data_IF_743455151622
#
_entry.id   IF_743455151622
#
_cell.length_a   1.000
_cell.length_b   1.000
_cell.length_c   1.000
_cell.angle_alpha   90.00
_cell.angle_beta   90.00
_cell.angle_gamma   90.00
#
_symmetry.space_group_name_H-M   'P 1'
#
loop_
_entity.id
_entity.type
_entity.pdbx_description
1 polymer ?
#
# COMPACT_ATOMS: atom_id res chain seq x y z
N UNK A 1 -26.97 -3.60 -30.56
CA UNK A 1 -28.13 -2.21 -30.99
C UNK A 1 -28.93 -2.41 -30.75
N UNK A 2 -29.94 -1.73 -29.48
CA UNK A 2 -29.15 -0.75 -28.84
C UNK A 2 -28.94 -0.38 -27.57
N UNK A 3 -27.88 0.35 -26.99
CA UNK A 3 -27.86 0.55 -25.40
C UNK A 3 -28.17 2.36 -25.20
N UNK A 4 -29.48 2.50 -24.61
CA UNK A 4 -29.76 3.97 -24.60
C UNK A 4 -29.66 4.13 -23.31
N UNK A 5 -28.50 5.11 -22.65
CA UNK A 5 -28.18 5.51 -21.81
C UNK A 5 -29.35 6.94 -21.40
N UNK A 6 -30.23 6.98 -20.31
CA UNK A 6 -31.47 8.07 -20.20
C UNK A 6 -31.75 8.03 -18.41
N UNK A 7 -30.93 8.83 -18.16
CA UNK A 7 -31.53 9.52 -16.27
C UNK A 7 -32.90 9.83 -16.88
N UNK A 8 -33.52 10.01 -15.50
CA UNK A 8 -34.86 10.65 -15.57
C UNK A 8 -35.21 10.22 -14.28
N UNK A 9 -35.05 11.49 -13.44
CA UNK A 9 -35.41 11.61 -12.00
C UNK A 9 -36.95 11.07 -11.46
N UNK A 10 -37.23 10.09 -10.46
CA UNK A 10 -38.21 9.54 -9.89
C UNK A 10 -38.80 10.92 -8.59
N UNK A 11 -39.70 11.35 -8.24
CA UNK A 11 -40.15 12.04 -7.23
C UNK A 11 -40.21 13.51 -6.85
N UNK A 12 -41.26 14.20 -7.32
CA UNK A 12 -40.89 15.50 -6.81
C UNK A 12 -42.28 15.75 -5.75
N UNK A 13 -42.11 16.81 -5.12
CA UNK A 13 -43.82 16.85 -4.23
C UNK A 13 -44.00 18.56 -4.55
N UNK A 14 -45.09 19.00 -4.65
CA UNK A 14 -45.55 20.58 -5.03
C UNK A 14 -45.84 20.65 -3.25
N UNK A 15 -45.21 22.59 -3.13
CA UNK A 15 -46.76 23.42 -2.29
C UNK A 15 -46.58 24.92 -3.02
N UNK A 16 -47.55 25.27 -3.09
CA UNK A 16 -47.81 26.72 -3.66
C UNK A 16 -47.54 28.43 -2.42
N UNK A 17 -47.25 29.12 -2.76
CA UNK A 17 -47.25 30.35 -2.04
C UNK A 17 -47.04 31.60 -2.81
N UNK A 18 -48.24 31.77 -3.05
CA UNK A 18 -47.82 33.48 -3.45
C UNK A 18 -48.01 34.59 -2.70
N UNK A 19 -47.22 35.56 -3.29
CA UNK A 19 -47.29 36.68 -2.44
C UNK A 19 -46.63 37.83 -3.71
N UNK A 20 -46.91 38.60 -3.96
CA UNK A 20 -46.13 39.91 -4.59
C UNK A 20 -46.64 41.18 -3.72
N UNK A 21 -45.76 42.22 -3.12
CA UNK A 21 -46.08 43.30 -3.60
C UNK A 21 -44.54 44.53 -3.88
N UNK A 22 -44.54 45.56 -4.51
CA UNK A 22 -43.55 46.89 -4.45
C UNK A 22 -43.74 47.67 -3.52
N UNK A 23 -42.68 48.67 -2.99
CA UNK A 23 -42.96 50.14 -3.18
C UNK A 23 -41.84 50.46 -2.32
N UNK A 24 -41.21 52.13 -2.88
CA UNK A 24 -40.05 52.78 -3.07
C UNK A 24 -40.14 54.40 -2.31
N UNK A 25 -39.17 55.14 -1.67
CA UNK A 25 -38.46 56.28 -1.43
C UNK A 25 -38.03 55.51 0.02
N UNK A 26 -36.86 56.15 0.36
CA UNK A 26 -35.95 57.75 0.38
C UNK A 26 -36.41 58.57 0.95
N UNK A 27 -35.55 59.76 2.24
CA UNK A 27 -33.77 59.86 1.89
C UNK A 27 -33.87 60.80 2.89
N UNK A 28 -32.41 61.29 3.69
CA UNK A 28 -31.15 61.04 3.06
C UNK A 28 -29.91 61.53 4.22
N UNK A 29 -28.74 61.53 3.64
CA UNK A 29 -27.29 62.50 4.03
C UNK A 29 -26.39 62.50 5.47
N UNK A 30 -25.13 62.58 5.12
CA UNK A 30 -24.30 63.12 5.83
C UNK A 30 -23.91 61.81 6.86
N UNK A 31 -22.46 61.88 7.11
CA UNK A 31 -20.67 62.70 7.00
C UNK A 31 -19.66 61.61 7.44
N UNK A 32 -18.96 61.97 6.47
CA UNK A 32 -17.34 61.56 6.58
C UNK A 32 -16.84 60.79 7.76
N UNK A 33 -16.59 59.40 6.86
CA UNK A 33 -14.61 58.71 7.47
C UNK A 33 -14.21 59.17 8.04
N UNK A 34 -13.64 58.30 9.08
CA UNK A 34 -12.01 57.54 9.25
C UNK A 34 -11.84 56.35 9.99
N UNK A 35 -11.29 55.47 8.88
CA UNK A 35 -10.40 54.51 9.14
C UNK A 35 -9.80 53.87 7.84
N UNK A 36 -8.28 53.65 7.93
CA UNK A 36 -7.55 53.63 6.80
C UNK A 36 -7.18 51.87 7.20
N UNK A 37 -7.98 51.00 6.60
CA UNK A 37 -7.41 49.22 7.13
C UNK A 37 -6.24 49.10 5.82
N UNK A 38 -4.86 49.32 6.43
CA UNK A 38 -3.72 48.36 5.30
C UNK A 38 -3.99 47.13 6.23
N UNK A 39 -4.97 46.15 6.02
CA UNK A 39 -4.55 45.07 5.59
C UNK A 39 -4.85 44.32 3.99
N UNK A 40 -3.89 43.51 3.96
CA UNK A 40 -4.38 42.43 2.34
C UNK A 40 -5.38 41.48 2.83
N UNK A 41 -6.43 42.28 3.31
CA UNK A 41 -7.92 41.36 3.23
C UNK A 41 -8.18 40.44 1.84
N UNK A 42 -6.85 38.80 2.31
CA UNK A 42 -7.04 38.06 1.35
C UNK A 42 -8.41 37.80 1.39
N UNK A 43 -9.64 37.15 0.03
CA UNK A 43 -10.40 37.28 0.55
C UNK A 43 -10.78 35.79 1.88
N UNK A 44 -12.11 36.37 2.39
CA UNK A 44 -12.63 34.76 3.56
C UNK A 44 -12.46 33.36 2.23
N UNK A 45 -12.93 33.70 1.16
CA UNK A 45 -12.92 32.46 0.33
C UNK A 45 -11.20 31.97 0.05
N UNK A 46 -10.76 32.70 -0.23
CA UNK A 46 -9.44 32.45 -0.36
C UNK A 46 -8.61 31.88 0.44
N UNK A 47 -9.19 32.34 1.92
CA UNK A 47 -8.33 32.22 3.26
C UNK A 47 -8.96 30.71 3.92
N UNK A 48 -10.20 30.76 3.72
CA UNK A 48 -10.62 29.09 3.44
C UNK A 48 -10.73 28.06 2.96
N UNK A 49 -10.24 28.26 0.97
CA UNK A 49 -9.35 27.29 0.20
C UNK A 49 -8.43 26.90 0.74
N UNK A 50 -7.31 28.32 1.10
CA UNK A 50 -6.15 27.52 1.82
C UNK A 50 -5.91 26.64 2.74
N UNK A 51 -6.98 27.00 3.95
CA UNK A 51 -6.90 26.35 5.36
C UNK A 51 -7.75 24.75 5.12
N UNK A 52 -8.78 24.89 3.77
CA UNK A 52 -9.44 23.51 3.35
C UNK A 52 -8.18 22.86 3.05
N UNK A 53 -7.48 23.65 2.02
CA UNK A 53 -6.27 22.54 1.44
C UNK A 53 -5.50 22.13 2.25
N UNK A 54 -4.82 22.94 3.37
CA UNK A 54 -4.32 22.21 4.43
C UNK A 54 -4.71 21.55 5.38
N UNK A 55 -5.78 21.55 5.39
CA UNK A 55 -6.91 20.17 6.37
C UNK A 55 -6.98 19.21 5.45
N UNK A 56 -7.38 19.34 4.27
CA UNK A 56 -7.03 18.31 3.26
C UNK A 56 -5.95 17.46 3.57
N UNK A 57 -4.62 18.08 2.97
CA UNK A 57 -3.51 17.35 3.03
C UNK A 57 -3.28 17.24 4.40
N UNK A 58 -3.57 17.42 5.56
CA UNK A 58 -3.52 16.88 6.59
C UNK A 58 -4.29 15.83 7.47
N UNK A 59 -5.58 15.91 6.21
CA UNK A 59 -6.50 14.87 6.63
C UNK A 59 -5.73 13.52 5.59
N UNK A 60 -5.33 13.68 4.93
CA UNK A 60 -4.58 12.42 3.56
C UNK A 60 -3.24 12.47 4.23
N UNK A 61 -2.62 13.17 5.12
CA UNK A 61 -1.44 12.83 5.76
C UNK A 61 -2.15 11.72 6.77
N UNK A 62 -3.21 12.00 7.42
CA UNK A 62 -3.24 11.04 8.72
C UNK A 62 -4.32 10.35 8.07
N UNK A 63 -4.71 9.92 7.19
CA UNK A 63 -5.11 9.02 6.55
C UNK A 63 -4.56 7.67 5.33
N UNK A 64 -3.31 8.39 5.41
CA UNK A 64 -2.30 7.52 4.66
C UNK A 64 -1.53 6.38 6.06
N UNK A 65 -2.16 5.13 5.49
CA UNK A 65 -1.35 4.42 6.65
C UNK A 65 -0.35 4.03 5.52
N UNK A 66 0.81 3.73 6.53
CA UNK A 66 1.81 3.60 6.38
C UNK A 66 1.78 2.75 4.96
N UNK A 67 2.52 3.16 4.02
CA UNK A 67 2.83 2.76 2.76
C UNK A 67 3.89 1.53 2.85
N UNK A 68 3.67 0.16 3.23
CA UNK A 68 4.18 -0.57 3.26
C UNK A 68 5.33 -0.97 1.86
N UNK A 69 6.23 -0.14 2.29
CA UNK A 69 7.17 -0.58 1.67
C UNK A 69 7.65 -1.77 1.54
N UNK A 70 7.27 -2.60 0.03
CA UNK A 70 8.14 -4.39 -0.51
C UNK A 70 9.72 -4.17 -0.23
N UNK A 71 10.34 -3.59 0.07
CA UNK A 71 11.77 -3.37 0.15
C UNK A 71 12.04 -3.49 1.58
N UNK A 72 11.27 -3.16 2.69
CA UNK A 72 11.54 -2.73 4.09
C UNK A 72 11.86 -4.14 4.74
N UNK A 73 12.35 -4.48 5.68
CA UNK A 73 12.40 -5.95 6.16
C UNK A 73 11.81 -5.29 7.68
N UNK A 74 10.55 -6.53 8.41
CA UNK A 74 10.02 -6.71 9.05
C UNK A 74 10.88 -6.96 10.23
N UNK A 75 10.00 -6.51 11.81
CA UNK A 75 11.17 -6.25 12.41
C UNK A 75 11.22 -7.77 13.36
N UNK A 76 12.67 -8.13 13.97
CA UNK A 76 12.48 -9.49 14.26
C UNK A 76 12.15 -9.83 15.29
N UNK A 77 11.35 -11.08 15.56
CA UNK A 77 10.53 -11.26 16.93
C UNK A 77 11.32 -12.20 17.35
N UNK A 78 12.35 -12.92 17.41
CA UNK A 78 13.48 -13.78 17.76
C UNK A 78 14.78 -13.26 18.06
N UNK A 79 15.46 -13.32 18.86
CA UNK A 79 16.99 -12.77 18.95
C UNK A 79 17.92 -13.97 18.06
N UNK A 80 18.81 -13.93 17.17
CA UNK A 80 19.20 -14.66 16.16
C UNK A 80 20.96 -14.42 16.38
N UNK A 81 21.41 -15.63 16.87
CA UNK A 81 23.07 -15.13 17.32
C UNK A 81 23.93 -15.89 15.71
N UNK A 82 23.85 -14.51 14.40
CA UNK A 82 24.97 -14.87 13.54
C UNK A 82 26.31 -15.24 13.77
N UNK A 83 26.62 -16.02 12.89
CA UNK A 83 28.02 -15.89 12.81
C UNK A 83 28.31 -15.83 11.09
N UNK A 84 29.58 -14.72 10.91
CA UNK A 84 29.94 -13.92 9.49
C UNK A 84 30.73 -14.83 8.91
N UNK A 85 31.36 -15.80 9.53
CA UNK A 85 32.45 -16.64 8.92
C UNK A 85 32.13 -17.97 8.25
N UNK A 86 30.48 -17.65 8.32
CA UNK A 86 29.92 -18.83 7.79
C UNK A 86 29.36 -18.25 6.21
N UNK A 87 30.26 -17.02 5.51
CA UNK A 87 30.13 -16.50 4.18
C UNK A 87 31.39 -17.16 3.58
N UNK A 88 31.98 -18.38 3.94
CA UNK A 88 33.27 -18.25 3.56
C UNK A 88 32.89 -19.69 2.57
N UNK A 89 31.25 -20.34 3.24
CA UNK A 89 30.72 -21.45 2.68
C UNK A 89 30.24 -21.12 1.47
N UNK A 90 29.54 -20.12 1.18
CA UNK A 90 29.04 -19.74 -0.35
C UNK A 90 30.54 -19.33 -1.13
N UNK A 91 30.00 -19.93 -2.47
CA UNK A 91 30.96 -19.77 -3.53
C UNK A 91 30.73 -18.45 -3.95
N UNK A 92 32.00 -17.62 -5.29
CA UNK A 92 31.86 -16.06 -5.39
C UNK A 92 30.38 -16.23 -6.38
N UNK A 93 29.73 -17.13 -6.91
CA UNK A 93 28.74 -17.30 -8.27
C UNK A 93 27.15 -16.95 -6.93
N UNK A 94 27.68 -17.98 -5.99
CA UNK A 94 26.67 -18.34 -5.08
C UNK A 94 26.48 -16.60 -4.13
N UNK A 95 27.34 -15.94 -3.79
CA UNK A 95 27.47 -14.45 -3.54
C UNK A 95 26.99 -13.42 -4.55
N UNK A 96 26.97 -13.40 -5.51
CA UNK A 96 26.45 -12.51 -6.67
C UNK A 96 25.32 -12.83 -6.93
N UNK A 97 24.68 -14.05 -7.18
CA UNK A 97 23.75 -14.56 -7.43
C UNK A 97 22.41 -14.03 -6.36
N UNK A 98 22.69 -13.90 -4.75
CA UNK A 98 22.05 -13.57 -3.42
C UNK A 98 22.79 -11.77 -3.81
N UNK A 99 22.94 -11.40 -3.91
CA UNK A 99 23.17 -9.45 -4.24
C UNK A 99 22.90 -9.20 -5.56
N UNK A 100 22.73 -9.63 -6.57
CA UNK A 100 21.37 -9.21 -7.61
C UNK A 100 19.97 -9.86 -7.22
N UNK A 101 19.23 -10.76 -6.98
CA UNK A 101 17.84 -10.62 -6.81
C UNK A 101 17.66 -11.00 -5.19
N UNK A 102 18.38 -11.63 -3.98
CA UNK A 102 18.15 -11.53 -2.71
C UNK A 102 18.01 -10.83 -1.69
N UNK A 103 18.77 -10.37 -1.49
CA UNK A 103 19.52 -8.88 -0.43
C UNK A 103 18.58 -7.81 -0.61
N UNK A 104 18.51 -7.53 0.56
CA UNK A 104 17.67 -5.90 0.24
C UNK A 104 18.62 -4.96 0.51
N UNK A 105 18.03 -3.65 0.56
CA UNK A 105 19.36 -2.67 0.86
C UNK A 105 19.63 -2.38 2.05
N UNK A 106 21.05 -2.76 2.20
CA UNK A 106 21.73 -2.62 3.52
C UNK A 106 21.64 -4.08 4.58
N UNK A 107 21.38 -4.72 3.58
CA UNK A 107 21.15 -6.18 4.09
C UNK A 107 22.43 -6.96 3.90
N UNK A 108 22.88 -8.11 4.95
CA UNK A 108 24.03 -8.79 4.59
C UNK A 108 23.40 -10.33 4.33
N UNK A 109 24.71 -11.27 3.86
CA UNK A 109 24.17 -12.58 3.68
C UNK A 109 23.58 -13.53 4.99
N UNK A 110 24.46 -13.22 6.19
CA UNK A 110 23.48 -13.66 7.52
C UNK A 110 22.29 -12.98 7.73
N UNK A 111 22.20 -11.85 7.62
CA UNK A 111 20.98 -11.00 8.18
C UNK A 111 19.48 -12.01 7.05
N UNK A 112 20.20 -11.68 5.87
CA UNK A 112 19.09 -12.54 4.70
C UNK A 112 19.03 -14.02 5.41
N UNK A 113 19.80 -14.84 5.58
CA UNK A 113 19.33 -15.95 6.16
C UNK A 113 18.84 -16.04 7.78
N UNK A 114 19.23 -15.03 9.01
CA UNK A 114 18.30 -14.79 9.76
C UNK A 114 17.01 -14.04 9.90
N UNK A 115 16.53 -13.40 8.86
CA UNK A 115 15.06 -12.29 8.47
C UNK A 115 14.44 -13.70 7.85
N UNK A 116 15.14 -14.54 7.42
CA UNK A 116 14.03 -15.56 6.78
C UNK A 116 13.55 -16.97 8.18
N UNK A 117 14.78 -17.54 8.91
CA UNK A 117 14.97 -18.28 9.86
C UNK A 117 13.86 -17.28 11.02
N UNK A 118 13.67 -16.22 11.11
CA UNK A 118 12.86 -15.66 11.88
C UNK A 118 11.18 -15.60 11.55
N UNK A 119 11.30 -14.93 10.17
CA UNK A 119 9.93 -14.96 9.43
C UNK A 119 8.84 -16.41 9.90
N UNK A 120 9.53 -18.08 9.78
CA UNK A 120 8.84 -18.72 9.41
C UNK A 120 9.31 -19.85 11.21
N UNK A 121 9.86 -19.49 12.08
CA UNK A 121 10.27 -20.18 12.96
C UNK A 121 8.94 -19.61 14.31
N UNK A 122 8.32 -21.31 14.30
CA UNK A 122 7.41 -20.97 15.85
C UNK A 122 8.34 -20.67 17.15
N UNK A 123 9.11 -20.48 17.37
CA UNK A 123 9.55 -20.59 18.67
C UNK A 123 11.15 -19.72 18.74
N UNK A 124 12.09 -18.95 19.48
CA UNK A 124 13.22 -19.15 19.57
C UNK A 124 14.53 -20.07 19.14
N UNK A 125 14.08 -21.24 19.38
CA UNK A 125 15.00 -22.47 19.66
C UNK A 125 15.05 -22.83 17.94
N UNK A 126 13.95 -22.79 17.71
CA UNK A 126 13.48 -22.96 16.48
C UNK A 126 13.96 -22.19 15.52
N UNK A 127 13.95 -20.69 15.50
CA UNK A 127 14.37 -19.53 14.61
C UNK A 127 16.32 -19.85 14.76
N UNK A 128 17.01 -20.04 15.96
CA UNK A 128 18.38 -20.83 16.03
C UNK A 128 18.91 -21.58 14.96
N UNK A 129 17.59 -22.94 15.10
CA UNK A 129 18.34 -24.19 14.57
C UNK A 129 17.87 -23.49 12.67
N UNK A 130 17.11 -23.17 12.56
CA UNK A 130 16.73 -22.56 10.83
C UNK A 130 17.93 -22.02 10.77
N UNK A 131 18.08 -20.90 11.01
CA UNK A 131 19.57 -20.63 11.15
C UNK A 131 20.73 -21.18 10.47
N UNK A 132 21.13 -21.72 11.48
CA UNK A 132 22.28 -22.74 11.57
C UNK A 132 21.90 -23.64 10.49
N UNK A 133 20.54 -24.17 10.00
CA UNK A 133 21.21 -24.90 9.09
C UNK A 133 21.19 -24.45 7.75
N UNK A 134 20.62 -23.59 7.56
CA UNK A 134 20.68 -22.23 6.20
C UNK A 134 22.14 -22.31 5.83
N UNK A 135 22.74 -21.04 6.85
CA UNK A 135 23.98 -20.57 7.18
C UNK A 135 25.04 -21.75 6.81
N UNK A 136 25.21 -22.82 7.54
CA UNK A 136 25.83 -24.00 6.80
C UNK A 136 25.69 -24.69 5.67
N UNK A 137 24.62 -24.26 5.40
CA UNK A 137 24.25 -24.58 3.34
C UNK A 137 23.57 -26.48 3.95
N UNK A 138 22.89 -26.86 4.88
CA UNK A 138 22.65 -27.90 4.98
C UNK A 138 20.40 -28.02 4.12
N UNK A 139 20.06 -27.15 4.12
CA UNK A 139 19.64 -27.08 3.24
C UNK A 139 19.20 -25.35 2.76
N UNK A 140 18.80 -25.30 1.89
CA UNK A 140 18.40 -23.83 1.09
C UNK A 140 16.69 -23.25 1.02
N UNK A 141 16.08 -22.95 1.13
CA UNK A 141 14.53 -22.06 1.34
C UNK A 141 14.88 -21.92 -0.52
N UNK A 142 13.37 -22.73 -0.70
CA UNK A 142 12.87 -21.87 -1.98
C UNK A 142 13.10 -20.50 -2.18
N UNK A 143 13.18 -20.15 -3.61
CA UNK A 143 13.22 -18.69 -4.18
C UNK A 143 12.34 -17.94 -3.34
N UNK A 144 11.07 -17.85 -3.50
CA UNK A 144 10.09 -16.65 -2.57
C UNK A 144 10.22 -17.19 -1.45
N UNK A 145 10.24 -18.26 -0.37
CA UNK A 145 10.52 -18.07 0.73
C UNK A 145 11.81 -17.42 1.08
N UNK A 146 12.96 -17.43 0.65
CA UNK A 146 13.98 -16.86 0.89
C UNK A 146 14.14 -15.33 0.57
N UNK A 147 13.40 -14.91 -0.37
CA UNK A 147 12.88 -13.03 -1.35
C UNK A 147 12.05 -12.51 -0.45
N UNK A 148 10.82 -13.29 -0.02
CA UNK A 148 9.93 -12.48 0.88
C UNK A 148 9.71 -13.25 1.79
N UNK A 149 10.25 -13.94 2.92
CA UNK A 149 10.44 -14.41 4.23
C UNK A 149 10.58 -12.91 4.58
N UNK A 150 10.15 -12.64 6.21
CA UNK A 150 9.84 -11.24 6.61
C UNK A 150 10.26 -9.96 6.23
N UNK A 151 9.16 -10.12 4.18
CA UNK A 151 8.97 -8.39 4.06
C UNK A 151 7.62 -8.58 3.68
N UNK A 152 6.91 -7.64 3.46
CA UNK A 152 5.69 -7.79 2.53
C UNK A 152 5.49 -7.33 1.29
N UNK A 153 6.68 -8.13 0.06
CA UNK A 153 7.11 -8.61 -1.26
C UNK A 153 5.87 -9.37 -2.10
N UNK A 154 5.44 -10.55 -0.92
CA UNK A 154 5.01 -11.32 -1.59
C UNK A 154 5.03 -12.20 -1.13
N UNK A 155 4.04 -13.48 -1.55
CA UNK A 155 3.67 -15.01 -0.98
C UNK A 155 4.75 -15.73 -0.80
N UNK A 156 4.84 -16.59 0.15
CA UNK A 156 6.11 -17.83 0.15
C UNK A 156 6.01 -19.13 -0.58
N UNK A 157 5.29 -18.65 -1.56
CA UNK A 157 4.60 -20.04 -2.49
C UNK A 157 5.08 -19.89 -3.60
N UNK A 158 5.64 -21.02 -4.21
CA UNK A 158 6.34 -21.52 -6.08
C UNK A 158 5.43 -21.43 -7.27
N UNK A 159 4.94 -22.48 -6.53
CA UNK A 159 3.82 -23.33 -7.66
C UNK A 159 2.38 -23.49 -7.09
N UNK A 160 1.66 -23.18 -8.15
CA UNK A 160 0.45 -23.12 -7.72
C UNK A 160 -0.60 -24.27 -8.62
N UNK A 161 -1.18 -25.24 -8.17
CA UNK A 161 -2.39 -26.41 -8.71
C UNK A 161 -3.60 -25.71 -9.12
N UNK A 162 -4.92 -25.13 -9.96
CA UNK A 162 -5.59 -25.28 -10.05
C UNK A 162 -6.56 -26.61 -10.41
N UNK A 163 -7.87 -26.18 -10.78
CA UNK A 163 -8.95 -26.86 -11.63
C UNK A 163 -9.80 -25.84 -12.77
N UNK A 164 -10.11 -26.24 -13.52
CA UNK A 164 -11.12 -25.59 -14.55
C UNK A 164 -12.21 -26.32 -14.14
N UNK A 165 -13.49 -25.43 -14.62
CA UNK A 165 -15.06 -26.07 -14.32
C UNK A 165 -15.29 -25.61 -15.80
N UNK A 166 -15.90 -26.57 -16.47
CA UNK A 166 -16.65 -26.39 -17.12
C UNK A 166 -17.77 -25.74 -17.89
N UNK A 167 -17.52 -24.25 -17.38
CA UNK A 167 -18.34 -23.18 -17.75
C UNK A 167 -17.99 -21.98 -18.08
N UNK A 168 -18.52 -21.25 -18.93
CA UNK A 168 -17.74 -19.49 -19.06
C UNK A 168 -17.51 -18.66 -18.40
N UNK A 169 -17.84 -18.72 -17.20
CA UNK A 169 -17.60 -18.11 -15.94
C UNK A 169 -16.70 -18.79 -15.31
N UNK A 170 -16.29 -19.91 -15.02
CA UNK A 170 -15.32 -21.06 -14.57
C UNK A 170 -13.98 -20.91 -15.50
N UNK A 171 -14.35 -20.64 -16.58
CA UNK A 171 -12.65 -20.60 -17.06
C UNK A 171 -12.27 -19.48 -17.00
N UNK A 172 -13.08 -17.93 -17.60
CA UNK A 172 -13.17 -16.89 -16.80
C UNK A 172 -12.07 -16.42 -15.55
N UNK A 173 -12.86 -16.85 -14.67
CA UNK A 173 -12.77 -17.05 -13.18
C UNK A 173 -11.11 -17.53 -12.75
N UNK A 174 -10.97 -19.14 -13.22
CA UNK A 174 -9.84 -19.03 -13.25
C UNK A 174 -8.99 -18.31 -14.14
N UNK A 175 -8.64 -18.43 -14.98
CA UNK A 175 -7.98 -17.01 -15.79
C UNK A 175 -7.68 -15.62 -14.73
N UNK A 176 -8.98 -15.15 -14.43
CA UNK A 176 -8.25 -13.79 -13.64
C UNK A 176 -7.46 -14.11 -12.35
N UNK A 177 -7.68 -15.60 -11.77
CA UNK A 177 -6.74 -16.06 -11.05
C UNK A 177 -5.59 -16.25 -10.98
N UNK A 178 -5.12 -17.04 -12.07
CA UNK A 178 -4.19 -17.18 -12.84
C UNK A 178 -3.36 -15.84 -12.91
N UNK A 179 -3.84 -14.58 -13.55
CA UNK A 179 -3.49 -13.79 -13.70
C UNK A 179 -2.96 -12.69 -12.04
N UNK A 180 -3.70 -12.98 -11.07
CA UNK A 180 -3.27 -12.87 -9.58
C UNK A 180 -2.01 -13.31 -9.35
N UNK A 181 -2.26 -14.53 -9.08
CA UNK A 181 -0.92 -15.70 -8.85
C UNK A 181 0.33 -15.22 -9.92
N UNK A 182 0.52 -15.30 -11.08
CA UNK A 182 1.60 -14.83 -11.56
C UNK A 182 2.12 -13.94 -11.46
N UNK A 183 1.28 -12.66 -11.19
CA UNK A 183 1.83 -11.73 -10.60
C UNK A 183 2.45 -10.96 -9.26
N UNK A 184 2.40 -12.45 -8.89
CA UNK A 184 2.99 -12.19 -7.40
C UNK A 184 3.94 -13.62 -8.02
N UNK A 185 4.44 -14.04 -8.93
CA UNK A 185 5.61 -14.79 -9.47
C UNK A 185 5.43 -16.38 -9.48
N UNK A 186 4.41 -16.63 -8.90
CA UNK A 186 3.55 -17.68 -8.93
C UNK A 186 3.96 -18.72 -9.95
N UNK A 187 4.59 -19.77 -10.26
CA UNK A 187 4.39 -21.09 -11.48
C UNK A 187 3.09 -21.32 -11.21
N UNK A 188 1.97 -22.20 -12.35
CA UNK A 188 1.22 -22.70 -12.57
C UNK A 188 0.94 -23.68 -13.55
N UNK A 189 0.68 -24.87 -12.72
CA UNK A 189 0.21 -26.07 -13.94
C UNK A 189 -1.20 -26.89 -13.31
#
# INVERSE_FOLDING_TARGET
MELRTGDEAAMGLEQDGNHSATLTKAAPARQKAAVSMDKADKGSEELVAEKAGEAMAEAIKAAAKPQEDSKKVNDRRFTIVQNEERDANLTEFGKETLIDRYLLPGEKFQDLFARVADAYADDQEHAQRLYDYISRLWFMPATPVLSNGGTNRGLPISCYLNSVSDSLDGIVGTWNENVWLASKGGGIG
#
